data_IF_844995267488
#
_entry.id   IF_844995267488
#
_cell.length_a   1.000
_cell.length_b   1.000
_cell.length_c   1.000
_cell.angle_alpha   90.00
_cell.angle_beta   90.00
_cell.angle_gamma   90.00
#
_symmetry.space_group_name_H-M   'P 1'
#
loop_
_entity.id
_entity.type
_entity.pdbx_description
1 polymer ?
#
# COMPACT_ATOMS: atom_id res chain seq x y z
N UNK A 1 -8.81 -70.27 66.77
CA UNK A 1 -9.50 -69.06 67.65
C UNK A 1 -8.43 -67.92 67.81
N UNK A 2 -8.55 -66.62 67.66
CA UNK A 2 -7.99 -65.54 68.31
C UNK A 2 -6.16 -65.65 68.81
N UNK A 3 -5.66 -65.17 67.57
CA UNK A 3 -4.80 -63.40 67.95
C UNK A 3 -3.88 -63.01 68.87
N UNK A 4 -3.03 -62.01 68.51
CA UNK A 4 -2.30 -61.33 68.90
C UNK A 4 -0.69 -61.49 69.28
N UNK A 5 0.19 -61.28 68.40
CA UNK A 5 1.39 -60.02 68.92
C UNK A 5 2.25 -60.14 69.96
N UNK A 6 3.55 -60.72 69.59
CA UNK A 6 4.58 -59.78 69.22
C UNK A 6 5.73 -58.63 70.16
N UNK A 7 6.86 -58.43 70.45
CA UNK A 7 8.05 -58.56 69.35
C UNK A 7 9.14 -58.84 69.70
N UNK A 8 10.52 -58.15 69.47
CA UNK A 8 11.47 -57.77 67.76
C UNK A 8 12.69 -59.00 68.12
N UNK A 9 13.40 -59.01 66.75
CA UNK A 9 14.06 -57.56 65.87
C UNK A 9 14.44 -58.26 64.79
N UNK A 10 15.17 -57.91 63.40
CA UNK A 10 15.97 -58.17 62.59
C UNK A 10 15.45 -58.02 61.59
N UNK A 11 15.95 -56.80 60.75
CA UNK A 11 16.03 -56.55 59.54
C UNK A 11 15.63 -56.46 58.24
N UNK A 12 15.70 -55.32 57.04
CA UNK A 12 15.07 -54.91 56.27
C UNK A 12 14.19 -54.00 55.80
N UNK A 13 14.34 -52.62 55.34
CA UNK A 13 13.24 -51.81 54.80
C UNK A 13 12.21 -51.12 55.17
N UNK A 14 12.83 -49.69 55.00
CA UNK A 14 12.35 -48.40 55.24
C UNK A 14 12.09 -47.56 56.51
N UNK A 15 12.39 -46.70 56.94
CA UNK A 15 11.93 -45.61 57.11
C UNK A 15 13.01 -44.26 56.92
N UNK A 16 12.30 -43.59 55.69
CA UNK A 16 11.68 -43.06 56.57
C UNK A 16 9.95 -41.62 55.36
N UNK A 17 9.31 -41.68 54.96
CA UNK A 17 7.74 -41.48 54.20
C UNK A 17 7.53 -40.29 54.03
N UNK A 18 6.80 -40.02 53.04
CA UNK A 18 5.92 -38.45 52.38
C UNK A 18 6.28 -37.64 52.71
N UNK A 19 6.00 -36.80 52.09
CA UNK A 19 5.38 -36.73 50.30
C UNK A 19 5.48 -35.33 49.64
N UNK A 20 5.80 -34.64 48.44
CA UNK A 20 4.80 -33.82 47.91
C UNK A 20 5.64 -33.98 46.22
N UNK A 21 4.91 -33.73 45.21
CA UNK A 21 5.32 -33.57 43.81
C UNK A 21 5.41 -32.19 43.61
N UNK A 22 6.63 -31.81 42.56
CA UNK A 22 7.19 -30.88 41.69
C UNK A 22 8.02 -31.52 40.72
N UNK A 23 7.89 -31.14 39.39
CA UNK A 23 8.09 -30.90 38.03
C UNK A 23 9.39 -31.74 37.81
N UNK A 24 9.67 -32.10 37.46
CA UNK A 24 10.72 -32.25 36.08
C UNK A 24 11.44 -31.07 35.39
N UNK A 25 12.61 -30.68 35.72
CA UNK A 25 13.36 -29.85 34.85
C UNK A 25 14.48 -30.79 34.72
N UNK A 26 14.65 -31.05 33.35
CA UNK A 26 16.06 -31.65 32.33
C UNK A 26 16.56 -30.01 31.58
N UNK A 27 17.48 -29.76 32.38
CA UNK A 27 18.17 -28.33 31.87
C UNK A 27 19.03 -28.86 30.28
N UNK A 28 17.90 -29.01 29.17
CA UNK A 28 18.71 -29.04 27.89
C UNK A 28 19.16 -27.85 27.83
N UNK A 29 20.70 -27.75 27.80
CA UNK A 29 21.74 -26.43 27.33
C UNK A 29 21.20 -26.41 26.04
N UNK A 30 20.14 -25.81 25.35
CA UNK A 30 20.31 -24.96 24.14
C UNK A 30 21.19 -23.90 24.02
N UNK A 31 22.35 -24.16 23.33
CA UNK A 31 23.30 -23.24 23.10
C UNK A 31 22.71 -22.45 22.11
N UNK A 32 22.04 -21.13 22.53
CA UNK A 32 21.60 -19.96 22.08
C UNK A 32 22.98 -19.87 21.15
N UNK A 33 22.71 -19.93 19.82
CA UNK A 33 23.55 -19.04 18.67
C UNK A 33 22.79 -17.60 19.41
N UNK A 34 23.65 -16.98 19.79
CA UNK A 34 23.40 -14.84 19.71
C UNK A 34 22.52 -15.11 18.23
N UNK A 35 21.50 -14.80 17.95
CA UNK A 35 20.67 -14.21 16.84
C UNK A 35 21.95 -12.79 16.65
N UNK A 36 22.95 -13.02 16.08
CA UNK A 36 22.92 -11.21 15.53
C UNK A 36 22.25 -10.33 14.87
N UNK A 37 22.07 -9.56 15.47
CA UNK A 37 21.03 -8.28 14.98
C UNK A 37 22.00 -8.28 13.90
N UNK A 38 21.40 -8.87 12.56
CA UNK A 38 22.11 -7.99 11.39
C UNK A 38 21.50 -6.40 11.77
N UNK A 39 22.95 -5.49 11.16
CA UNK A 39 22.76 -4.29 11.44
C UNK A 39 21.62 -3.88 10.23
N UNK A 40 20.89 -2.85 10.89
CA UNK A 40 19.96 -2.47 9.70
C UNK A 40 20.60 -1.60 9.28
N UNK A 41 21.26 -2.24 7.87
CA UNK A 41 21.67 -1.58 6.81
C UNK A 41 20.31 -0.77 6.52
N UNK A 42 20.45 0.42 6.59
CA UNK A 42 19.65 1.73 6.06
C UNK A 42 19.62 1.45 4.59
N UNK A 43 18.70 0.41 3.72
CA UNK A 43 18.78 0.37 2.43
C UNK A 43 17.85 1.78 1.51
N UNK A 44 18.73 2.17 0.70
CA UNK A 44 17.63 3.34 0.32
C UNK A 44 17.77 3.32 -0.99
N UNK A 45 16.41 3.09 -2.23
CA UNK A 45 16.54 3.26 -3.41
C UNK A 45 16.35 4.60 -4.34
N UNK A 46 15.90 5.70 -3.17
CA UNK A 46 16.27 7.20 -3.80
C UNK A 46 17.07 8.07 -2.61
N UNK A 47 17.54 9.16 -2.68
CA UNK A 47 18.20 10.25 -2.80
C UNK A 47 17.93 11.14 -2.19
N UNK A 48 16.71 11.72 -1.55
CA UNK A 48 16.00 12.43 -1.49
C UNK A 48 17.26 13.65 -0.87
N UNK A 49 16.87 14.78 -1.47
CA UNK A 49 17.77 15.73 -1.50
C UNK A 49 17.61 16.99 -0.40
N UNK A 50 17.27 15.91 1.42
CA UNK A 50 17.00 16.94 2.31
C UNK A 50 18.37 17.90 2.77
N UNK A 51 18.21 19.28 2.14
CA UNK A 51 18.80 20.30 2.38
C UNK A 51 17.71 21.10 3.71
N UNK A 52 18.06 20.67 4.61
CA UNK A 52 17.31 21.40 6.19
C UNK A 52 18.64 22.78 6.20
N UNK A 53 17.75 23.75 6.70
CA UNK A 53 18.28 24.98 6.80
C UNK A 53 18.33 24.80 8.28
N UNK A 54 19.29 24.29 9.49
CA UNK A 54 19.28 24.07 10.43
C UNK A 54 19.05 26.18 11.74
N UNK A 55 18.87 26.89 10.60
CA UNK A 55 19.21 28.46 11.28
C UNK A 55 17.73 29.01 10.58
N UNK A 56 16.86 28.11 9.66
CA UNK A 56 15.89 28.86 8.90
C UNK A 56 14.88 28.87 10.05
N UNK A 57 13.99 29.86 10.18
CA UNK A 57 12.71 29.83 10.97
C UNK A 57 11.43 30.34 10.12
N UNK A 58 11.37 30.36 8.74
CA UNK A 58 10.53 30.93 7.68
C UNK A 58 10.76 30.94 6.20
N UNK A 59 12.03 29.83 5.72
CA UNK A 59 12.41 29.79 4.44
C UNK A 59 13.42 29.04 4.33
N UNK A 60 13.30 27.55 5.18
CA UNK A 60 13.72 26.55 4.82
C UNK A 60 13.68 26.09 3.25
N UNK A 61 14.45 25.83 2.42
CA UNK A 61 14.63 25.43 1.00
C UNK A 61 14.05 24.22 1.40
N UNK A 62 12.77 24.05 0.74
CA UNK A 62 12.05 22.69 0.70
C UNK A 62 13.06 21.67 0.19
N UNK A 63 12.95 20.71 0.41
CA UNK A 63 13.69 19.12 0.48
C UNK A 63 12.87 19.36 -1.40
N UNK A 64 14.31 19.19 -2.44
CA UNK A 64 13.65 18.32 -3.90
C UNK A 64 13.81 16.97 -3.70
N UNK A 65 12.99 16.79 -4.43
CA UNK A 65 12.58 14.87 -4.72
C UNK A 65 12.13 14.65 -3.03
N UNK A 66 10.66 15.46 -2.70
CA UNK A 66 9.99 14.47 -1.43
C UNK A 66 9.49 13.33 -1.52
N UNK A 67 9.69 12.43 -0.58
CA UNK A 67 8.77 11.47 -0.58
C UNK A 67 7.57 11.00 1.21
N UNK A 68 6.43 10.75 0.71
CA UNK A 68 5.10 10.34 1.62
C UNK A 68 4.26 9.49 1.07
N UNK A 69 3.46 8.98 1.86
CA UNK A 69 2.71 8.39 1.88
C UNK A 69 3.12 6.49 1.16
N UNK A 70 4.01 5.82 1.81
CA UNK A 70 4.19 4.72 1.75
C UNK A 70 3.37 4.03 1.45
N UNK A 71 4.00 3.17 0.35
CA UNK A 71 3.27 1.60 0.51
C UNK A 71 4.06 0.42 0.27
N UNK A 72 3.47 -0.44 0.22
CA UNK A 72 4.99 -2.07 0.59
C UNK A 72 4.21 -3.11 0.36
N UNK A 73 4.30 -3.90 -0.80
CA UNK A 73 3.82 -5.19 -0.90
C UNK A 73 4.76 -6.24 -1.69
N UNK A 74 4.14 -7.81 -0.89
CA UNK A 74 5.25 -8.86 -1.01
C UNK A 74 4.70 -10.03 -1.60
N UNK A 75 5.36 -10.25 -3.02
CA UNK A 75 4.88 -11.34 -3.54
C UNK A 75 4.89 -12.39 -2.57
N UNK A 76 3.25 -12.96 -3.07
CA UNK A 76 3.13 -13.81 -2.09
C UNK A 76 3.66 -15.94 -2.54
N UNK A 77 4.46 -15.93 -3.82
CA UNK A 77 4.59 -16.53 -4.56
C UNK A 77 6.62 -17.21 -4.40
N UNK A 78 7.06 -15.80 -3.93
CA UNK A 78 8.35 -15.47 -3.89
C UNK A 78 8.57 -14.37 -2.60
N UNK A 79 8.77 -14.55 -1.62
CA UNK A 79 9.20 -13.40 -0.40
C UNK A 79 10.46 -12.46 -0.90
N UNK A 80 11.35 -12.64 -1.63
CA UNK A 80 12.22 -11.96 -2.01
C UNK A 80 11.62 -10.88 -2.64
N UNK A 81 10.67 -11.27 -3.90
CA UNK A 81 10.16 -10.01 -4.48
C UNK A 81 9.37 -9.04 -3.42
N UNK A 82 9.41 -7.74 -3.46
CA UNK A 82 8.74 -7.00 -3.48
C UNK A 82 8.28 -5.56 -3.85
N UNK A 83 7.54 -4.53 -3.92
CA UNK A 83 7.03 -3.51 -4.56
C UNK A 83 7.08 -2.65 -3.38
N UNK A 84 7.81 -1.35 -3.46
CA UNK A 84 6.76 -0.08 -2.81
C UNK A 84 6.74 0.66 -3.68
N UNK A 85 5.49 1.97 -3.30
CA UNK A 85 5.38 3.38 -3.99
C UNK A 85 5.43 3.85 -2.64
N UNK A 86 5.97 5.23 -2.96
CA UNK A 86 5.92 6.20 -2.57
C UNK A 86 4.71 7.56 -3.14
N UNK A 87 4.29 8.96 -2.81
CA UNK A 87 4.58 9.95 -3.50
C UNK A 87 6.11 10.40 -3.83
N UNK A 88 6.37 10.93 -4.66
CA UNK A 88 7.85 10.96 -5.39
C UNK A 88 8.03 11.90 -6.48
N UNK A 89 8.77 13.00 -5.54
CA UNK A 89 9.21 14.17 -6.55
C UNK A 89 10.33 14.19 -7.38
N UNK A 90 10.50 13.02 -8.04
CA UNK A 90 11.99 13.26 -8.44
C UNK A 90 11.94 14.03 -9.82
N UNK A 91 10.87 14.07 -10.62
CA UNK A 91 10.47 14.84 -11.62
C UNK A 91 10.08 16.21 -11.66
N UNK A 92 9.60 16.49 -9.98
CA UNK A 92 9.08 18.07 -9.83
C UNK A 92 9.95 18.68 -9.66
N UNK A 93 9.90 19.87 -10.92
CA UNK A 93 10.89 21.12 -10.31
C UNK A 93 10.91 21.67 -9.00
N UNK A 94 12.30 22.22 -8.78
CA UNK A 94 12.48 23.01 -7.33
C UNK A 94 11.73 24.03 -7.56
N UNK A 95 11.77 24.35 -5.84
CA UNK A 95 10.58 25.15 -5.48
C UNK A 95 11.12 26.65 -5.33
N UNK A 96 10.34 27.43 -6.03
CA UNK A 96 10.81 29.09 -5.86
C UNK A 96 11.08 29.19 -7.14
N UNK A 97 11.23 30.52 -7.32
CA UNK A 97 11.69 31.58 -9.25
C UNK A 97 12.76 30.43 -9.69
N UNK A 98 12.80 30.52 -11.22
CA UNK A 98 13.54 29.81 -12.16
C UNK A 98 13.40 29.38 -13.26
N UNK A 99 14.09 28.83 -14.05
CA UNK A 99 13.62 28.59 -15.71
C UNK A 99 12.55 27.83 -16.00
N UNK A 100 11.88 27.50 -15.04
CA UNK A 100 10.63 26.18 -14.86
C UNK A 100 9.58 27.16 -14.80
N UNK A 101 9.54 27.73 -13.55
CA UNK A 101 8.36 28.25 -12.73
C UNK A 101 7.81 29.70 -13.19
N UNK A 102 9.07 30.59 -13.34
CA UNK A 102 9.43 31.41 -13.79
C UNK A 102 9.93 32.77 -12.80
N UNK A 103 10.40 33.59 -13.27
CA UNK A 103 11.08 34.83 -11.91
C UNK A 103 10.04 35.25 -10.75
N UNK A 104 8.99 35.54 -11.50
CA UNK A 104 7.96 36.52 -10.79
C UNK A 104 6.75 34.95 -9.81
N UNK A 105 7.53 34.12 -9.65
CA UNK A 105 6.48 33.26 -8.30
C UNK A 105 7.41 33.04 -6.78
N UNK A 106 6.78 33.32 -5.72
CA UNK A 106 7.26 32.91 -4.41
C UNK A 106 8.10 32.51 -4.22
N UNK A 107 9.27 32.73 -3.37
CA UNK A 107 10.29 31.69 -2.89
C UNK A 107 9.43 30.32 -2.97
N UNK A 108 8.43 30.05 -1.81
CA UNK A 108 7.90 29.10 -1.73
C UNK A 108 7.16 28.27 -2.25
N UNK A 109 6.53 28.66 -3.22
CA UNK A 109 5.97 27.80 -4.76
C UNK A 109 6.70 26.73 -4.35
N UNK A 110 6.04 25.77 -4.13
CA UNK A 110 6.59 23.69 -4.17
C UNK A 110 5.03 23.67 -4.58
N UNK A 111 3.96 23.85 -5.41
CA UNK A 111 3.13 23.56 -6.17
C UNK A 111 3.31 22.29 -7.52
N UNK A 112 2.59 21.02 -7.10
CA UNK A 112 3.00 20.13 -8.01
C UNK A 112 2.87 20.58 -9.63
N UNK A 113 3.62 20.39 -10.32
CA UNK A 113 4.01 21.15 -11.79
C UNK A 113 3.05 20.56 -12.83
N UNK A 114 2.09 21.05 -13.67
CA UNK A 114 1.65 20.76 -14.20
C UNK A 114 2.28 19.32 -15.24
N UNK A 115 1.58 18.42 -15.39
CA UNK A 115 2.26 17.37 -16.25
C UNK A 115 3.36 16.27 -15.79
N UNK A 116 3.56 16.69 -14.54
CA UNK A 116 4.62 15.66 -14.05
C UNK A 116 3.93 15.08 -12.85
N UNK A 117 4.10 13.93 -13.17
CA UNK A 117 3.60 12.94 -11.72
C UNK A 117 4.32 12.85 -10.90
N UNK A 118 3.99 11.80 -9.49
CA UNK A 118 4.32 11.67 -8.66
C UNK A 118 3.87 9.91 -7.96
N UNK A 119 3.86 9.14 -8.82
CA UNK A 119 3.63 8.07 -8.35
C UNK A 119 5.07 7.01 -8.38
N UNK A 120 5.72 7.24 -7.29
CA UNK A 120 7.01 6.91 -7.74
C UNK A 120 6.79 5.04 -7.34
N UNK A 121 8.23 3.82 -8.12
CA UNK A 121 8.54 2.74 -8.42
C UNK A 121 9.39 2.49 -8.05
N UNK A 122 9.44 1.47 -6.47
CA UNK A 122 10.46 0.49 -5.96
C UNK A 122 10.36 -0.86 -6.19
N UNK A 123 11.21 -1.69 -6.64
CA UNK A 123 11.13 -3.11 -6.32
C UNK A 123 12.31 -3.28 -5.52
N UNK A 124 12.55 -4.57 -4.66
CA UNK A 124 13.36 -5.40 -4.17
C UNK A 124 13.40 -7.07 -4.73
N UNK A 125 14.65 -7.86 -5.07
CA UNK A 125 14.65 -8.86 -5.46
C UNK A 125 15.45 -10.01 -4.39
N UNK A 126 15.45 -9.86 -3.08
CA UNK A 126 16.66 -10.29 -2.16
C UNK A 126 15.93 -9.57 -0.73
N UNK A 127 14.75 -9.48 -0.67
CA UNK A 127 13.50 -9.56 0.59
C UNK A 127 13.58 -7.96 1.40
N UNK A 128 13.91 -6.91 0.20
CA UNK A 128 14.17 -6.03 0.61
C UNK A 128 15.13 -4.97 1.32
N UNK A 129 16.77 -5.93 1.44
CA UNK A 129 17.77 -5.95 1.63
C UNK A 129 18.25 -4.91 0.74
N UNK A 130 18.24 -4.85 -0.44
CA UNK A 130 18.40 -3.53 -1.71
C UNK A 130 17.26 -3.50 -2.34
N UNK A 131 16.93 -2.38 -2.70
CA UNK A 131 15.98 -1.73 -3.27
C UNK A 131 16.47 -0.82 -5.14
N UNK A 132 15.64 -0.93 -5.75
CA UNK A 132 15.96 -0.71 -7.53
C UNK A 132 15.01 0.75 -7.85
N UNK A 133 14.92 1.63 -7.73
CA UNK A 133 14.18 2.88 -8.25
C UNK A 133 13.92 2.43 -9.24
N UNK A 134 13.03 2.35 -10.13
CA UNK A 134 12.00 2.61 -10.74
C UNK A 134 11.18 3.72 -12.22
N UNK A 135 11.62 4.50 -11.28
CA UNK A 135 11.25 5.77 -11.91
C UNK A 135 9.63 5.87 -11.68
N UNK A 136 8.83 6.63 -12.40
CA UNK A 136 7.34 7.03 -11.58
C UNK A 136 6.35 5.83 -12.90
N UNK A 137 5.17 5.71 -11.94
CA UNK A 137 4.40 5.28 -13.27
C UNK A 137 4.23 5.86 -14.07
N UNK A 138 4.41 7.40 -14.32
CA UNK A 138 4.20 8.27 -15.68
C UNK A 138 5.26 7.86 -17.03
N UNK A 139 6.72 7.22 -16.06
CA UNK A 139 7.88 6.99 -16.95
C UNK A 139 7.41 5.42 -17.73
N UNK A 140 6.51 4.87 -17.35
CA UNK A 140 5.87 3.42 -18.65
C UNK A 140 5.39 4.19 -19.19
N UNK A 141 6.08 3.12 -20.73
CA UNK A 141 5.79 2.96 -21.83
C UNK A 141 4.32 3.06 -21.99
N UNK A 142 3.35 2.47 -21.48
CA UNK A 142 1.94 1.75 -21.53
C UNK A 142 1.22 3.21 -21.08
N UNK A 143 1.83 4.38 -19.85
CA UNK A 143 1.38 5.51 -19.48
C UNK A 143 1.38 6.27 -20.60
N UNK A 144 3.03 6.92 -21.21
CA UNK A 144 3.21 8.02 -21.38
C UNK A 144 3.06 8.03 -23.15
N UNK A 145 2.43 6.69 -23.57
CA UNK A 145 2.01 6.18 -24.99
C UNK A 145 0.58 6.60 -25.32
N UNK A 146 -0.70 6.76 -23.90
CA UNK A 146 -1.83 6.60 -24.19
C UNK A 146 -2.29 7.93 -24.84
N UNK A 147 -2.69 8.47 -26.14
CA UNK A 147 -3.49 9.42 -27.05
C UNK A 147 -3.44 10.60 -25.68
N UNK A 148 -3.48 11.87 -26.34
CA UNK A 148 -3.74 13.00 -25.59
C UNK A 148 -5.58 13.00 -25.67
N UNK A 149 -5.62 13.07 -24.01
CA UNK A 149 -7.78 13.31 -23.67
C UNK A 149 -7.48 11.46 -23.07
N UNK A 150 -6.91 10.64 -22.89
CA UNK A 150 -6.76 9.45 -22.44
C UNK A 150 -5.52 9.05 -21.42
N UNK A 151 -4.53 10.25 -21.87
CA UNK A 151 -3.40 10.33 -20.92
C UNK A 151 -3.77 10.69 -19.43
N UNK A 152 -3.00 9.91 -18.76
CA UNK A 152 -3.14 10.46 -17.44
C UNK A 152 -1.83 11.00 -16.79
N UNK A 153 -2.01 11.42 -15.68
CA UNK A 153 -1.06 11.93 -14.83
C UNK A 153 -1.34 11.26 -13.32
N UNK A 154 -0.05 10.76 -12.87
CA UNK A 154 -0.26 10.41 -11.83
C UNK A 154 -0.18 11.24 -10.84
N UNK A 155 -0.90 11.65 -9.55
CA UNK A 155 -1.30 12.78 -8.92
C UNK A 155 -0.54 12.31 -7.53
N UNK A 156 -0.62 10.88 -7.08
CA UNK A 156 0.36 10.58 -5.87
C UNK A 156 -0.85 9.28 -5.55
N UNK A 157 -0.02 8.82 -3.75
CA UNK A 157 -1.08 8.21 -3.29
C UNK A 157 -1.18 6.62 -3.13
N UNK A 158 -0.17 6.11 -3.32
CA UNK A 158 0.22 4.55 -3.55
C UNK A 158 -0.51 3.43 -2.87
N UNK A 159 -1.08 2.99 -3.26
CA UNK A 159 -1.42 1.65 -2.37
C UNK A 159 -0.76 0.66 -3.83
N UNK A 160 0.11 -0.48 -3.04
CA UNK A 160 0.27 -1.51 -3.73
C UNK A 160 -0.06 -2.68 -3.13
N UNK A 161 -0.72 -3.93 -4.26
CA UNK A 161 -1.03 -5.40 -3.60
C UNK A 161 -0.57 -6.53 -4.81
N UNK A 162 -0.90 -8.09 -4.45
CA UNK A 162 -0.34 -8.91 -4.87
C UNK A 162 -1.72 -9.53 -5.02
N UNK A 163 -1.87 -10.66 -6.31
CA UNK A 163 -2.90 -10.97 -5.92
C UNK A 163 -3.16 -12.22 -6.68
N UNK A 164 -4.03 -13.65 -7.70
CA UNK A 164 -3.47 -14.66 -8.24
C UNK A 164 -3.61 -13.75 -9.76
N UNK A 165 -2.85 -14.63 -10.70
CA UNK A 165 -2.93 -13.78 -11.94
C UNK A 165 -3.46 -14.26 -12.65
N UNK A 166 -4.24 -13.79 -13.45
CA UNK A 166 -5.74 -14.36 -14.52
C UNK A 166 -5.05 -14.91 -15.93
N UNK A 167 -5.67 -16.43 -16.19
CA UNK A 167 -5.09 -16.56 -17.86
C UNK A 167 -6.48 -16.00 -18.48
N UNK A 168 -7.00 -15.76 -18.54
CA UNK A 168 -8.22 -15.34 -19.25
C UNK A 168 -9.56 -16.56 -18.93
N UNK A 169 -9.16 -17.90 -18.38
CA UNK A 169 -10.43 -18.54 -17.96
C UNK A 169 -11.12 -18.65 -16.11
N UNK A 170 -9.43 -17.78 -15.52
CA UNK A 170 -9.33 -17.44 -14.19
C UNK A 170 -8.63 -17.22 -13.70
N UNK A 171 -8.49 -17.10 -12.14
CA UNK A 171 -7.28 -16.52 -11.32
C UNK A 171 -7.07 -17.90 -10.95
N UNK A 172 -5.56 -17.59 -10.87
CA UNK A 172 -4.92 -19.06 -9.80
C UNK A 172 -3.33 -18.58 -9.75
N UNK A 173 -2.71 -19.34 -8.82
CA UNK A 173 -1.44 -18.60 -8.20
C UNK A 173 -0.24 -19.75 -9.09
N UNK A 174 -1.35 -20.79 -9.79
CA UNK A 174 -0.09 -21.60 -11.20
C UNK A 174 0.21 -20.72 -11.60
N UNK A 175 -0.31 -19.71 -12.14
CA UNK A 175 -0.50 -18.73 -13.45
C UNK A 175 0.62 -17.85 -13.10
N UNK A 176 1.17 -17.47 -11.55
CA UNK A 176 2.16 -16.07 -11.10
C UNK A 176 0.95 -15.55 -10.19
N UNK A 177 1.64 -14.70 -9.53
CA UNK A 177 1.16 -13.24 -8.85
C UNK A 177 0.84 -12.11 -9.86
N UNK A 178 0.08 -11.36 -9.50
CA UNK A 178 -0.32 -10.14 -10.48
C UNK A 178 -0.30 -9.21 -9.27
N UNK A 179 0.97 -8.00 -9.44
CA UNK A 179 0.51 -6.79 -8.94
C UNK A 179 -0.04 -5.96 -9.27
N UNK A 180 -0.56 -5.34 -8.26
CA UNK A 180 -1.86 -3.89 -8.42
C UNK A 180 -1.26 -2.46 -7.77
N UNK A 181 -1.18 -1.73 -8.70
CA UNK A 181 -0.80 -0.11 -8.23
C UNK A 181 -1.91 0.44 -7.98
N UNK A 182 -2.33 0.91 -6.75
CA UNK A 182 -3.73 2.18 -7.27
C UNK A 182 -2.99 3.92 -6.95
N UNK A 183 -3.43 4.44 -7.45
CA UNK A 183 -2.92 5.76 -7.51
C UNK A 183 -4.07 6.97 -7.61
N UNK A 184 -3.51 8.28 -7.13
CA UNK A 184 -4.38 9.08 -7.53
C UNK A 184 -4.45 9.91 -9.21
N UNK A 185 -4.77 10.21 -9.84
CA UNK A 185 -4.61 10.69 -10.84
C UNK A 185 -5.06 12.02 -11.49
N UNK A 186 -4.84 12.45 -12.65
CA UNK A 186 -5.67 13.57 -13.09
C UNK A 186 -5.41 13.65 -14.61
N UNK A 187 -6.07 13.98 -15.39
CA UNK A 187 -6.15 14.02 -17.33
C UNK A 187 -4.63 14.86 -17.83
N UNK A 188 -3.46 14.51 -18.17
CA UNK A 188 -3.00 15.28 -18.50
C UNK A 188 -3.17 16.35 -19.26
N UNK A 189 -2.48 17.67 -19.54
CA UNK A 189 -2.65 18.79 -20.38
C UNK A 189 -4.01 19.23 -19.90
N UNK A 190 -4.91 18.72 -18.96
CA UNK A 190 -6.21 18.82 -18.60
C UNK A 190 -6.62 18.30 -19.67
N UNK A 191 -6.67 17.23 -20.79
CA UNK A 191 -7.34 17.00 -21.35
C UNK A 191 -8.28 16.71 -21.83
N UNK A 192 -8.83 16.27 -20.68
CA UNK A 192 -10.19 15.62 -19.81
C UNK A 192 -11.55 15.97 -20.41
N UNK A 193 -12.30 15.67 -20.44
CA UNK A 193 -14.05 15.93 -20.69
C UNK A 193 -14.49 17.45 -19.63
N UNK A 194 -13.91 17.47 -18.49
CA UNK A 194 -13.94 18.49 -17.56
C UNK A 194 -13.62 19.59 -18.01
N UNK A 195 -14.20 20.98 -17.44
CA UNK A 195 -13.84 22.26 -17.53
C UNK A 195 -12.69 22.48 -16.85
N UNK A 196 -11.46 23.27 -17.95
CA UNK A 196 -10.67 23.01 -17.12
C UNK A 196 -9.99 24.14 -15.85
N UNK A 197 -9.37 23.92 -14.96
CA UNK A 197 -9.31 24.18 -13.63
C UNK A 197 -9.96 23.21 -12.95
N UNK A 198 -10.46 22.02 -12.73
CA UNK A 198 -10.70 21.05 -12.47
C UNK A 198 -9.41 19.57 -11.94
N UNK A 199 -9.47 19.31 -11.01
CA UNK A 199 -8.44 18.94 -10.74
C UNK A 199 -9.47 17.70 -10.11
N UNK A 200 -10.14 16.28 -10.83
CA UNK A 200 -10.66 15.64 -10.81
C UNK A 200 -10.11 14.32 -9.97
N UNK A 201 -9.02 14.13 -9.62
CA UNK A 201 -8.66 13.13 -8.70
C UNK A 201 -9.05 11.79 -8.64
N UNK A 202 -8.85 11.00 -10.10
CA UNK A 202 -9.74 9.99 -10.31
C UNK A 202 -8.50 8.96 -9.44
N UNK A 203 -8.87 7.50 -9.39
CA UNK A 203 -8.02 6.60 -8.74
C UNK A 203 -8.09 5.69 -10.03
N UNK A 204 -6.79 5.75 -10.43
CA UNK A 204 -6.22 4.68 -11.50
C UNK A 204 -5.67 3.29 -10.63
N UNK A 205 -5.82 2.63 -11.86
CA UNK A 205 -5.06 1.13 -11.30
C UNK A 205 -4.12 0.84 -12.10
N UNK A 206 -2.88 0.30 -12.54
CA UNK A 206 -2.04 -0.47 -12.96
C UNK A 206 -1.86 -2.19 -12.38
N UNK A 207 -1.53 -2.79 -13.31
CA UNK A 207 -1.35 -3.90 -12.91
C UNK A 207 -0.04 -4.23 -13.33
N UNK A 208 0.91 -5.16 -12.84
CA UNK A 208 2.37 -5.99 -13.38
C UNK A 208 2.17 -7.28 -13.22
N UNK A 209 3.10 -8.33 -14.37
CA UNK A 209 3.23 -9.58 -14.16
C UNK A 209 4.30 -9.80 -14.14
N UNK A 210 5.36 -9.11 -13.70
CA UNK A 210 6.68 -9.04 -13.82
C UNK A 210 7.70 -8.25 -12.67
N UNK A 211 7.07 -8.48 -11.36
CA UNK A 211 7.36 -7.84 -10.56
C UNK A 211 7.76 -6.72 -10.12
N UNK A 212 6.83 -5.74 -10.62
CA UNK A 212 7.02 -4.33 -10.56
C UNK A 212 7.75 -3.80 -11.94
N UNK A 213 8.67 -4.64 -12.68
CA UNK A 213 9.45 -3.94 -14.10
C UNK A 213 9.03 -3.25 -14.88
N UNK A 214 7.40 -3.71 -15.21
CA UNK A 214 6.64 -2.90 -16.41
C UNK A 214 5.09 -2.74 -15.31
N UNK A 215 4.30 -1.95 -16.15
CA UNK A 215 3.15 -1.68 -15.41
C UNK A 215 2.19 -1.55 -16.71
N UNK A 216 0.70 -1.89 -16.99
CA UNK A 216 0.02 -2.00 -17.78
C UNK A 216 -0.52 -0.71 -17.78
N UNK A 217 -0.92 -0.05 -19.41
CA UNK A 217 -1.97 0.93 -19.10
C UNK A 217 -3.09 1.22 -17.79
N UNK A 218 -3.01 2.40 -17.24
CA UNK A 218 -4.17 2.76 -16.27
C UNK A 218 -5.61 2.79 -16.63
N UNK A 219 -6.31 2.25 -15.87
CA UNK A 219 -7.38 1.85 -16.05
C UNK A 219 -8.35 2.38 -14.65
N UNK A 220 -9.23 3.51 -14.97
CA UNK A 220 -9.57 4.11 -13.79
C UNK A 220 -10.57 3.02 -12.70
N UNK A 221 -10.72 2.89 -11.99
CA UNK A 221 -11.95 2.43 -10.99
C UNK A 221 -12.90 3.41 -10.95
N UNK A 222 -12.51 4.51 -10.74
CA UNK A 222 -14.10 5.82 -10.60
C UNK A 222 -14.58 6.04 -12.18
N UNK A 223 -15.93 6.34 -11.79
CA UNK A 223 -16.58 7.17 -12.31
C UNK A 223 -17.10 8.38 -11.62
N UNK A 224 -16.93 9.82 -12.41
CA UNK A 224 -17.16 11.00 -12.05
C UNK A 224 -18.36 11.74 -12.86
N UNK A 225 -19.28 11.67 -12.27
CA UNK A 225 -20.49 12.45 -12.92
C UNK A 225 -20.22 14.09 -12.43
N UNK A 226 -19.86 14.31 -11.42
CA UNK A 226 -19.85 15.44 -10.75
C UNK A 226 -17.96 15.69 -10.77
N UNK A 227 -17.79 16.85 -11.67
CA UNK A 227 -16.29 17.27 -11.73
C UNK A 227 -15.85 18.10 -10.11
N UNK A 228 -16.65 18.59 -9.58
CA UNK A 228 -16.29 18.91 -8.13
C UNK A 228 -16.15 18.06 -6.99
N UNK A 229 -16.52 16.63 -6.84
CA UNK A 229 -15.98 15.14 -6.11
C UNK A 229 -14.89 15.17 -6.48
N UNK A 230 -13.92 14.73 -5.44
CA UNK A 230 -12.68 14.26 -5.31
C UNK A 230 -12.43 13.27 -4.24
N UNK A 231 -11.77 12.15 -4.86
CA UNK A 231 -11.75 10.88 -4.32
C UNK A 231 -10.41 11.00 -3.62
N UNK A 232 -9.51 10.54 -2.50
CA UNK A 232 -8.86 10.32 -1.91
C UNK A 232 -8.71 9.37 -0.75
N UNK A 233 -7.58 8.39 -0.41
CA UNK A 233 -7.80 7.72 0.73
C UNK A 233 -8.18 6.69 0.45
N UNK A 234 -7.77 6.46 -1.22
CA UNK A 234 -7.76 5.17 -1.69
C UNK A 234 -6.84 4.00 -0.61
N UNK A 235 -7.97 2.19 -0.92
CA UNK A 235 -6.98 1.36 -0.34
C UNK A 235 -7.94 0.30 -1.89
N UNK A 236 -6.45 -0.57 -2.08
CA UNK A 236 -7.27 -1.39 -3.05
C UNK A 236 -6.79 -2.92 -2.21
N UNK A 237 -7.39 -4.03 -2.64
CA UNK A 237 -7.41 -5.37 -2.28
C UNK A 237 -7.51 -6.34 -2.93
N UNK A 238 -7.02 -7.54 -3.12
CA UNK A 238 -7.35 -8.58 -3.82
C UNK A 238 -7.86 -9.67 -2.71
N UNK A 239 -9.18 -10.61 -3.07
CA UNK A 239 -9.33 -11.66 -2.78
C UNK A 239 -8.26 -12.70 -3.28
N UNK A 240 -7.07 -13.20 -1.92
CA UNK A 240 -6.68 -14.05 -2.52
C UNK A 240 -6.74 -15.34 -1.91
N UNK A 241 -7.77 -15.42 -1.57
CA UNK A 241 -8.41 -17.11 -0.56
C UNK A 241 -8.46 -17.75 -1.77
N UNK A 242 -8.47 -18.94 -1.79
CA UNK A 242 -8.48 -19.76 -3.16
C UNK A 242 -9.96 -20.47 -2.78
N UNK A 243 -10.59 -20.58 -1.46
CA UNK A 243 -11.76 -20.80 -1.46
C UNK A 243 -12.84 -19.76 -1.42
N UNK A 244 -12.49 -19.19 -1.65
CA UNK A 244 -13.30 -17.54 -2.03
C UNK A 244 -14.73 -17.69 -2.92
N UNK A 245 -15.65 -17.24 -3.13
CA UNK A 245 -16.56 -17.26 -4.39
C UNK A 245 -15.97 -16.49 -4.96
N UNK A 246 -15.10 -15.34 -4.62
CA UNK A 246 -14.98 -14.17 -5.25
C UNK A 246 -12.93 -14.22 -5.42
N UNK A 247 -12.68 -15.29 -5.30
CA UNK A 247 -11.09 -15.58 -5.56
C UNK A 247 -10.80 -14.62 -6.49
N UNK A 248 -9.60 -13.42 -6.53
CA UNK A 248 -9.57 -12.65 -7.93
C UNK A 248 -9.75 -11.37 -7.84
N UNK A 249 -11.05 -11.37 -7.24
CA UNK A 249 -11.47 -10.01 -7.26
C UNK A 249 -10.87 -8.99 -6.89
N UNK A 250 -10.79 -7.95 -7.83
CA UNK A 250 -9.81 -6.37 -7.10
C UNK A 250 -10.89 -5.92 -6.37
N UNK A 251 -10.53 -5.23 -5.44
CA UNK A 251 -11.94 -4.10 -4.72
C UNK A 251 -10.76 -2.85 -4.57
N UNK A 252 -11.43 -1.57 -4.96
CA UNK A 252 -11.29 -0.41 -4.71
C UNK A 252 -12.18 0.08 -3.77
N UNK A 253 -11.71 0.89 -2.61
CA UNK A 253 -12.29 1.31 -1.68
C UNK A 253 -11.85 2.95 -1.70
N UNK A 254 -12.47 4.13 -1.24
CA UNK A 254 -11.72 5.41 -0.99
C UNK A 254 -13.10 6.27 -0.41
N UNK A 255 -12.60 7.59 0.17
CA UNK A 255 -13.38 8.13 0.68
C UNK A 255 -13.47 9.01 -0.49
N UNK A 256 -15.52 9.92 -1.04
CA UNK A 256 -15.97 10.72 -1.92
C UNK A 256 -15.90 11.96 -1.60
N UNK A 257 -15.35 12.87 -1.40
CA UNK A 257 -15.55 13.85 -1.05
C UNK A 257 -16.00 14.64 -2.11
N UNK A 258 -17.66 15.10 -1.81
CA UNK A 258 -18.48 15.44 -2.38
C UNK A 258 -19.09 17.08 -2.07
N UNK A 259 -18.79 18.34 -3.38
CA UNK A 259 -18.61 19.27 -2.67
C UNK A 259 -17.85 19.85 -1.55
N UNK A 260 -16.76 20.15 -1.43
CA UNK A 260 -15.79 21.26 -0.35
C UNK A 260 -16.15 21.03 1.06
N UNK A 261 -16.68 19.54 1.74
CA UNK A 261 -16.75 19.90 2.58
C UNK A 261 -18.45 19.78 3.20
N UNK A 262 -19.34 19.22 2.01
CA UNK A 262 -20.62 18.69 2.17
C UNK A 262 -21.00 17.35 2.81
N UNK A 263 -20.14 16.42 1.95
CA UNK A 263 -20.57 15.53 2.49
C UNK A 263 -18.96 14.09 2.09
N UNK A 264 -18.06 13.14 3.03
CA UNK A 264 -17.54 12.22 2.53
C UNK A 264 -18.09 10.92 2.87
N UNK A 265 -18.78 10.33 1.58
CA UNK A 265 -19.01 8.99 2.22
C UNK A 265 -17.83 7.78 1.74
N UNK A 266 -17.40 7.06 2.30
CA UNK A 266 -16.85 5.57 1.67
C UNK A 266 -17.31 5.00 0.61
N UNK A 267 -16.85 4.76 -0.78
CA UNK A 267 -17.19 4.23 -2.09
C UNK A 267 -16.38 3.31 -2.37
N UNK A 268 -17.37 1.93 -2.95
CA UNK A 268 -15.88 0.77 -3.10
C UNK A 268 -16.59 0.60 -5.16
N UNK A 269 -15.52 -0.05 -5.54
CA UNK A 269 -15.51 -0.49 -6.75
C UNK A 269 -14.54 -1.69 -6.96
N UNK A 270 -15.15 -2.83 -7.93
CA UNK A 270 -14.49 -3.97 -7.79
C UNK A 270 -14.19 -4.31 -9.37
N UNK A 271 -12.88 -5.74 -9.85
CA UNK A 271 -13.31 -5.84 -11.06
C UNK A 271 -12.68 -7.18 -10.91
N UNK A 272 -14.06 -7.95 -11.53
CA UNK A 272 -13.43 -9.22 -12.19
C UNK A 272 -12.83 -9.72 -12.89
N UNK A 273 -11.83 -9.07 -13.62
CA UNK A 273 -11.49 -9.40 -14.71
C UNK A 273 -9.88 -8.44 -14.64
N UNK A 274 -8.92 -9.04 -13.77
CA UNK A 274 -7.94 -8.70 -13.01
C UNK A 274 -7.19 -7.32 -13.44
N UNK A 275 -8.37 -6.44 -12.98
CA UNK A 275 -7.77 -4.76 -13.59
C UNK A 275 -8.42 -4.70 -14.89
N UNK A 276 -8.73 -5.10 -15.57
CA UNK A 276 -9.14 -4.63 -16.90
C UNK A 276 -10.16 -3.39 -17.32
N UNK A 277 -11.56 -3.34 -16.21
CA UNK A 277 -12.01 -3.00 -15.92
C UNK A 277 -12.93 -3.25 -14.68
N UNK A 278 -13.59 -1.69 -14.00
CA UNK A 278 -13.85 -1.73 -12.61
C UNK A 278 -15.79 -1.74 -12.93
N UNK A 279 -16.57 -1.94 -12.06
CA UNK A 279 -17.84 -1.63 -11.72
C UNK A 279 -18.25 -0.54 -11.79
N UNK A 280 -19.27 -0.38 -11.74
CA UNK A 280 -19.90 1.09 -11.08
C UNK A 280 -19.75 1.12 -9.74
N UNK A 281 -19.18 2.58 -9.37
CA UNK A 281 -18.91 3.05 -7.79
C UNK A 281 -20.11 2.65 -6.95
N UNK A 282 -20.39 2.00 -5.78
CA UNK A 282 -21.18 1.56 -4.97
C UNK A 282 -20.89 2.48 -3.88
N UNK A 283 -21.90 3.16 -3.31
CA UNK A 283 -21.81 3.95 -2.03
C UNK A 283 -22.16 3.01 -0.80
N UNK A 284 -21.06 3.10 0.36
CA UNK A 284 -20.74 2.07 1.21
C UNK A 284 -21.66 2.41 2.86
N UNK A 285 -21.09 3.90 2.79
CA UNK A 285 -21.42 4.68 4.27
C UNK A 285 -22.31 6.13 3.93
N UNK A 286 -23.45 6.45 4.31
CA UNK A 286 -24.04 7.72 4.44
C UNK A 286 -23.18 8.87 4.00
N UNK A 287 -23.42 9.82 3.36
CA UNK A 287 -22.80 11.01 2.96
C UNK A 287 -23.06 11.82 4.45
N UNK A 288 -21.87 11.78 5.03
CA UNK A 288 -21.84 12.49 6.32
C UNK A 288 -20.74 13.64 6.22
N UNK A 289 -20.56 14.73 6.49
CA UNK A 289 -19.45 15.58 7.25
C UNK A 289 -20.47 17.20 7.31
N UNK A 290 -21.25 17.03 7.89
CA UNK A 290 -21.91 18.43 8.60
C UNK A 290 -22.49 19.02 9.87
N UNK A 291 -22.45 19.57 10.13
CA UNK A 291 -22.50 20.45 11.88
C UNK A 291 -23.11 19.81 12.78
N UNK A 292 -23.45 18.64 12.61
CA UNK A 292 -24.48 17.85 13.32
C UNK A 292 -23.52 16.41 13.08
N UNK A 293 -22.41 16.00 12.72
CA UNK A 293 -21.53 14.71 12.95
C UNK A 293 -19.88 15.15 12.34
N UNK A 294 -19.03 14.27 12.39
CA UNK A 294 -17.84 14.07 11.92
C UNK A 294 -18.05 13.45 10.73
N UNK A 295 -17.05 14.12 9.96
CA UNK A 295 -16.86 12.83 8.58
C UNK A 295 -16.43 11.67 8.81
N UNK A 296 -16.31 10.94 7.56
CA UNK A 296 -15.50 9.38 7.67
C UNK A 296 -14.66 9.34 6.46
N UNK A 297 -13.69 9.69 7.12
CA UNK A 297 -12.33 9.71 6.13
C UNK A 297 -11.16 8.50 6.09
N UNK A 298 -10.53 8.15 5.36
CA UNK A 298 -10.14 7.26 5.04
C UNK A 298 -10.71 5.72 4.80
N UNK A 299 -10.51 4.74 4.04
CA UNK A 299 -10.63 3.42 3.71
C UNK A 299 -10.02 2.24 3.92
N UNK A 300 -9.95 1.30 4.16
CA UNK A 300 -9.54 0.20 3.75
C UNK A 300 -10.13 -1.24 3.91
N UNK A 301 -9.60 -1.61 2.68
CA UNK A 301 -10.83 -2.89 2.17
C UNK A 301 -10.02 -4.28 2.14
N UNK A 302 -10.64 -5.22 3.03
CA UNK A 302 -10.28 -6.98 3.39
C UNK A 302 -11.13 -7.77 2.34
N UNK A 303 -11.32 -8.52 2.35
CA UNK A 303 -12.43 -10.02 2.00
C UNK A 303 -12.14 -11.16 3.10
N UNK A 304 -13.15 -11.34 3.70
CA UNK A 304 -13.16 -12.69 4.65
C UNK A 304 -13.18 -14.01 4.15
N UNK A 305 -12.86 -14.94 5.06
CA UNK A 305 -12.71 -16.34 4.57
C UNK A 305 -13.89 -16.79 3.34
N UNK A 306 -15.08 -16.15 3.30
CA UNK A 306 -16.21 -16.57 2.79
C UNK A 306 -16.70 -15.32 1.57
N UNK A 307 -15.84 -14.95 1.71
CA UNK A 307 -15.20 -13.21 0.53
C UNK A 307 -16.83 -12.54 0.88
N UNK A 308 -17.13 -12.50 2.65
CA UNK A 308 -17.51 -11.06 2.92
C UNK A 308 -16.66 -9.67 3.13
#
# INVERSE_FOLDING_TARGET
MRDVRVPPEEDNMRRILRLLVVALIATLSMGGTPAGAATATNSQANSPQVSGDPTSDTSARFPTNKQNEPSIAVNPLDSNRLIAGSNDEQRQPPCGPGPVRGDDVEESDCSFFPNVGTSGIYTSADGGVTWTNRGLLDDQASWRNLPIGRRLVSDGDPFIVYGPKPDGAGFSYRNGARAYYATLASYFDNAGPYPAGKAPEFLAVSYSDNNGATWSAPVLSTTKNNPNDFNDKEAIWVDDLPTSPFFGRVYMSWTEFRAAGQSEPIVVSYSTNGGASFSAPKQLSPAGNNGTGNGRQGSMVRSGPDGT
#
